data_IF_161172513665
#
_entry.id   IF_161172513665
#
_cell.length_a   1.000
_cell.length_b   1.000
_cell.length_c   1.000
_cell.angle_alpha   90.00
_cell.angle_beta   90.00
_cell.angle_gamma   90.00
#
_symmetry.space_group_name_H-M   'P 1'
#
loop_
_entity.id
_entity.type
_entity.pdbx_description
1 polymer ?
#
# COMPACT_ATOMS: atom_id res chain seq x y z
N UNK A 1 -24.12 48.87 16.85
CA UNK A 1 -22.82 48.25 15.71
C UNK A 1 -23.59 46.95 15.49
N UNK A 2 -24.01 46.97 14.42
CA UNK A 2 -24.32 45.74 13.71
C UNK A 2 -23.08 44.75 13.51
N UNK A 3 -22.54 43.71 14.04
CA UNK A 3 -21.25 43.40 14.02
C UNK A 3 -21.89 41.57 12.97
N UNK A 4 -21.39 42.09 11.52
CA UNK A 4 -21.53 41.42 10.30
C UNK A 4 -20.86 40.63 10.34
N UNK A 5 -21.21 38.89 10.55
CA UNK A 5 -20.76 37.74 10.63
C UNK A 5 -19.79 37.24 8.97
N UNK A 6 -18.42 37.80 9.11
CA UNK A 6 -17.77 37.52 8.11
C UNK A 6 -17.68 36.18 7.95
N UNK A 7 -18.43 35.34 8.34
CA UNK A 7 -18.20 33.51 8.13
C UNK A 7 -17.47 33.61 6.98
N UNK A 8 -17.25 33.75 6.05
CA UNK A 8 -16.75 33.58 4.44
C UNK A 8 -15.26 33.51 4.33
N UNK A 9 -14.63 34.34 5.53
CA UNK A 9 -12.79 34.50 5.64
C UNK A 9 -12.32 33.62 6.44
N UNK A 10 -12.77 33.41 7.80
CA UNK A 10 -12.33 32.44 8.40
C UNK A 10 -12.54 31.15 8.44
N UNK A 11 -13.23 30.57 7.58
CA UNK A 11 -13.32 29.36 6.65
C UNK A 11 -12.46 28.73 5.62
N UNK A 12 -12.23 30.08 4.75
CA UNK A 12 -11.27 29.85 4.13
C UNK A 12 -9.73 30.42 4.63
N UNK A 13 -9.15 30.75 6.31
CA UNK A 13 -7.94 30.68 6.57
C UNK A 13 -7.74 29.67 7.22
N UNK A 14 -8.94 28.76 7.46
CA UNK A 14 -8.84 27.36 8.31
C UNK A 14 -8.42 25.96 7.28
N UNK A 15 -9.01 26.07 5.88
CA UNK A 15 -8.64 25.29 4.75
C UNK A 15 -7.43 25.30 4.47
N UNK A 16 -6.69 27.02 4.32
CA UNK A 16 -5.50 27.32 3.76
C UNK A 16 -4.38 26.63 5.00
N UNK A 17 -4.81 26.99 6.38
CA UNK A 17 -3.95 26.07 7.28
C UNK A 17 -3.88 24.69 7.12
N UNK A 18 -5.01 24.00 6.54
CA UNK A 18 -4.97 22.44 6.94
C UNK A 18 -4.20 22.19 5.57
N UNK A 19 -4.46 22.57 4.44
CA UNK A 19 -4.00 22.51 3.02
C UNK A 19 -2.51 22.95 3.41
N UNK A 20 -1.64 23.90 3.60
CA UNK A 20 -0.47 24.23 3.77
C UNK A 20 -0.46 24.72 5.22
N UNK A 21 -0.06 23.89 6.37
CA UNK A 21 -0.25 24.47 7.51
C UNK A 21 1.65 25.37 8.29
N UNK A 22 2.75 25.27 7.19
CA UNK A 22 3.78 26.00 6.94
C UNK A 22 4.20 26.95 6.37
N UNK A 23 2.88 27.60 5.47
CA UNK A 23 3.00 28.90 4.70
C UNK A 23 4.28 29.00 3.89
N UNK A 24 4.54 28.40 3.43
CA UNK A 24 5.70 27.94 2.53
C UNK A 24 5.11 27.98 1.20
N UNK A 25 5.56 28.72 0.61
CA UNK A 25 5.31 28.30 -0.97
C UNK A 25 5.32 27.51 -1.49
N UNK A 26 5.48 25.99 -1.57
CA UNK A 26 5.97 25.26 -1.69
C UNK A 26 5.77 24.79 -3.41
N UNK A 27 6.67 25.14 -4.55
CA UNK A 27 6.95 25.52 -6.09
C UNK A 27 5.68 24.03 -6.10
N UNK A 28 4.83 23.98 -6.84
CA UNK A 28 3.91 22.97 -7.73
C UNK A 28 2.19 22.77 -6.49
N UNK A 29 2.84 23.31 -5.24
CA UNK A 29 1.72 23.39 -4.74
C UNK A 29 0.81 23.81 -5.47
N UNK A 30 -0.48 23.34 -5.85
CA UNK A 30 -1.58 23.76 -6.40
C UNK A 30 -1.86 25.21 -6.11
N UNK A 31 -1.77 26.78 -6.36
CA UNK A 31 -2.67 27.75 -5.84
C UNK A 31 -3.91 27.06 -6.37
N UNK A 32 -5.45 28.10 -4.94
CA UNK A 32 -6.35 27.55 -5.25
C UNK A 32 -7.25 28.16 -6.47
N UNK A 33 -6.71 28.55 -7.38
CA UNK A 33 -6.81 28.54 -8.96
C UNK A 33 -6.82 27.76 -9.59
N UNK A 34 -5.86 26.34 -9.20
CA UNK A 34 -5.71 25.21 -10.17
C UNK A 34 -7.06 25.20 -10.57
N UNK A 35 -7.14 24.64 -12.20
CA UNK A 35 -8.15 24.41 -12.71
C UNK A 35 -8.83 22.83 -12.21
N UNK A 36 -9.84 22.87 -12.13
CA UNK A 36 -10.77 21.62 -11.34
C UNK A 36 -10.53 20.23 -12.57
N UNK A 37 -10.08 20.41 -14.00
CA UNK A 37 -9.86 19.79 -15.04
C UNK A 37 -8.11 19.01 -14.52
N UNK A 38 -7.27 20.18 -13.85
CA UNK A 38 -5.81 19.50 -14.11
C UNK A 38 -6.02 18.55 -12.93
N UNK A 39 -6.64 18.89 -11.70
CA UNK A 39 -7.04 18.47 -10.61
C UNK A 39 -7.31 16.99 -11.05
N UNK A 40 -8.52 17.07 -11.55
CA UNK A 40 -8.83 15.66 -12.16
C UNK A 40 -8.05 14.71 -13.05
N UNK A 41 -7.36 15.40 -13.93
CA UNK A 41 -6.44 14.84 -14.72
C UNK A 41 -5.43 13.96 -13.98
N UNK A 42 -4.62 14.72 -12.98
CA UNK A 42 -4.13 14.60 -11.88
C UNK A 42 -4.56 13.53 -10.94
N UNK A 43 -5.38 13.25 -10.44
CA UNK A 43 -6.38 12.21 -9.79
C UNK A 43 -6.26 11.11 -11.01
N UNK A 44 -6.48 10.85 -12.58
CA UNK A 44 -6.63 10.47 -13.47
C UNK A 44 -4.93 9.08 -13.60
N UNK A 45 -4.03 10.36 -13.73
CA UNK A 45 -2.43 9.71 -13.72
C UNK A 45 -2.34 8.50 -12.83
N UNK A 46 -2.93 9.54 -10.95
CA UNK A 46 -2.25 8.66 -10.09
C UNK A 46 -3.02 7.42 -9.73
N UNK A 47 -4.55 7.17 -10.07
CA UNK A 47 -5.19 6.33 -9.93
C UNK A 47 -4.73 5.19 -11.20
N UNK A 48 -3.88 5.12 -12.21
CA UNK A 48 -3.42 4.47 -13.25
C UNK A 48 -2.19 3.68 -12.48
N UNK A 49 -1.59 4.74 -11.99
CA UNK A 49 -0.09 4.18 -10.88
C UNK A 49 -0.40 3.63 -9.85
N UNK A 50 -1.78 3.84 -9.24
CA UNK A 50 -2.20 2.76 -8.33
C UNK A 50 -2.31 1.75 -8.87
N UNK A 51 -3.66 1.28 -9.76
CA UNK A 51 -4.00 0.09 -10.07
C UNK A 51 -2.61 -0.68 -10.38
N UNK A 52 -1.23 -0.16 -10.56
CA UNK A 52 -0.47 -0.80 -11.42
C UNK A 52 0.61 -0.98 -10.62
N UNK A 53 0.10 -0.50 -9.16
CA UNK A 53 1.03 -0.82 -7.91
C UNK A 53 0.63 -2.13 -7.23
N UNK A 54 -0.81 -1.96 -7.14
CA UNK A 54 -1.88 -2.93 -6.63
C UNK A 54 -1.29 -4.57 -7.45
N UNK A 55 -1.27 -4.43 -9.12
CA UNK A 55 -1.20 -5.61 -9.50
C UNK A 55 0.40 -6.34 -9.35
N UNK A 56 0.89 -5.28 -9.25
CA UNK A 56 2.97 -5.58 -8.56
C UNK A 56 2.67 -5.92 -6.95
N UNK A 57 1.92 -5.63 -6.02
CA UNK A 57 1.65 -6.66 -4.68
C UNK A 57 0.87 -7.80 -4.97
N UNK A 58 -0.16 -7.72 -5.70
CA UNK A 58 -0.67 -8.87 -6.04
C UNK A 58 0.07 -10.57 -6.57
N UNK A 59 1.12 -10.02 -7.70
CA UNK A 59 2.30 -11.01 -8.14
C UNK A 59 2.69 -11.16 -7.27
N UNK A 60 3.61 -10.24 -6.34
CA UNK A 60 4.66 -10.50 -5.24
C UNK A 60 3.70 -11.49 -3.85
N UNK A 61 2.52 -10.93 -3.81
CA UNK A 61 2.37 -12.05 -2.91
C UNK A 61 1.76 -13.59 -3.50
N UNK A 62 1.44 -13.63 -4.83
CA UNK A 62 1.31 -14.83 -5.38
C UNK A 62 2.61 -16.09 -5.36
N UNK A 63 3.63 -14.68 -5.93
CA UNK A 63 4.87 -15.58 -5.46
C UNK A 63 5.56 -16.18 -4.43
N UNK A 64 5.72 -15.79 -3.35
CA UNK A 64 5.71 -16.08 -2.37
C UNK A 64 4.58 -16.99 -1.66
N UNK A 65 3.31 -17.23 -2.21
CA UNK A 65 1.90 -18.57 -1.47
C UNK A 65 3.11 -19.04 -1.98
N UNK A 66 3.12 -19.34 -3.47
CA UNK A 66 3.64 -20.61 -4.25
C UNK A 66 5.27 -21.37 -3.81
N UNK A 67 5.81 -20.12 -3.30
CA UNK A 67 7.03 -20.58 -3.09
C UNK A 67 6.97 -21.16 -1.30
N UNK A 68 6.04 -20.72 -0.56
CA UNK A 68 5.58 -21.34 0.63
C UNK A 68 5.23 -22.60 0.77
N UNK A 69 4.13 -23.02 -0.43
CA UNK A 69 4.07 -24.38 -0.87
C UNK A 69 4.83 -25.12 -1.60
N UNK A 70 5.70 -24.59 -2.02
CA UNK A 70 7.00 -25.86 -2.14
C UNK A 70 7.86 -25.89 -1.41
N UNK A 71 7.82 -24.72 -0.48
CA UNK A 71 8.80 -25.18 1.37
C UNK A 71 7.70 -26.36 1.91
N UNK A 72 6.78 -26.05 2.07
CA UNK A 72 5.73 -27.35 2.72
C UNK A 72 5.78 -28.49 2.01
N UNK A 73 6.00 -28.82 0.99
CA UNK A 73 6.16 -30.35 0.06
C UNK A 73 7.44 -30.60 0.32
N UNK A 74 8.25 -29.45 0.26
CA UNK A 74 9.80 -30.35 0.72
C UNK A 74 9.90 -30.91 1.66
N UNK A 75 9.49 -30.28 2.85
CA UNK A 75 9.53 -30.41 4.05
C UNK A 75 8.58 -31.98 4.61
N UNK A 76 7.21 -32.00 3.83
CA UNK A 76 6.73 -33.47 4.01
C UNK A 76 7.38 -34.49 3.18
N UNK A 77 8.23 -34.19 2.08
CA UNK A 77 9.25 -35.11 1.68
C UNK A 77 10.46 -35.49 2.48
N UNK A 78 11.09 -34.77 2.77
CA UNK A 78 11.92 -34.85 4.03
C UNK A 78 11.69 -35.47 5.46
N UNK A 79 10.55 -35.14 5.57
CA UNK A 79 10.15 -36.14 6.70
C UNK A 79 9.32 -37.70 6.45
N UNK A 80 9.18 -37.59 5.36
CA UNK A 80 8.82 -39.18 4.60
C UNK A 80 9.57 -39.38 4.42
N UNK A 81 11.02 -39.02 4.02
CA UNK A 81 12.18 -40.19 3.53
C UNK A 81 12.90 -40.25 4.70
N UNK A 82 12.58 -39.58 6.30
CA UNK A 82 13.36 -39.83 7.50
C UNK A 82 12.99 -41.20 8.08
N UNK A 83 11.44 -41.16 7.91
CA UNK A 83 10.84 -41.89 8.51
C UNK A 83 10.73 -43.76 8.01
N UNK A 84 11.53 -43.58 6.44
CA UNK A 84 11.63 -44.82 5.83
C UNK A 84 13.14 -45.15 6.19
N UNK A 85 13.69 -44.76 7.16
CA UNK A 85 15.17 -45.54 7.56
C UNK A 85 14.52 -46.88 8.26
N UNK A 86 15.11 -47.96 7.88
CA UNK A 86 14.99 -49.66 7.99
C UNK A 86 15.41 -48.81 9.62
N UNK A 87 14.33 -49.75 10.38
CA UNK A 87 14.54 -50.05 12.45
C UNK A 87 15.29 -51.36 11.87
N UNK A 88 16.72 -50.88 12.54
CA UNK A 88 18.12 -52.00 13.05
C UNK A 88 16.72 -53.09 13.47
N UNK A 89 15.86 -54.12 12.89
CA UNK A 89 15.57 -54.88 13.79
C UNK A 89 16.94 -56.10 14.02
N UNK A 90 17.84 -55.74 14.99
CA UNK A 90 19.10 -56.34 15.51
C UNK A 90 18.15 -57.67 16.17
N UNK A 91 18.87 -58.70 15.41
CA UNK A 91 18.72 -60.32 15.79
C UNK A 91 19.12 -60.06 17.27
N UNK A 92 18.09 -60.17 18.26
CA UNK A 92 18.12 -61.05 19.32
C UNK A 92 17.87 -63.12 19.11
N UNK A 93 18.89 -63.15 19.87
CA UNK A 93 19.52 -64.80 19.96
C UNK A 93 18.49 -65.34 19.83
#
# INVERSE_FOLDING_TARGET
MAQQSDLPKDLFEFMQKMWNPLSFPIPGMLTPTANVEEIAKKIGELKTVENWLTMNVGFVQMTIKTLEMQKAALESLSAGVAQNKPADRGKSE
#
